data_IF_833879904608
#
_entry.id   IF_833879904608
#
_cell.length_a   1.000
_cell.length_b   1.000
_cell.length_c   1.000
_cell.angle_alpha   90.00
_cell.angle_beta   90.00
_cell.angle_gamma   90.00
#
_symmetry.space_group_name_H-M   'P 1'
#
loop_
_entity.id
_entity.type
_entity.pdbx_description
1 polymer ?
#
# COMPACT_ATOMS: atom_id res chain seq x y z
N UNK A 1 -14.51 9.11 -14.70
CA UNK A 1 -13.18 8.69 -14.69
C UNK A 1 -13.19 7.84 -14.06
N UNK A 2 -13.22 7.76 -12.80
CA UNK A 2 -13.56 6.23 -11.98
C UNK A 2 -13.70 4.87 -11.94
N UNK A 3 -14.96 4.51 -12.72
CA UNK A 3 -15.50 3.22 -13.28
C UNK A 3 -13.75 3.09 -14.19
N UNK A 4 -13.64 4.09 -15.02
CA UNK A 4 -12.74 3.80 -16.39
C UNK A 4 -11.38 3.12 -15.56
N UNK A 5 -10.40 3.82 -14.27
CA UNK A 5 -9.66 3.79 -13.91
C UNK A 5 -9.70 2.39 -13.11
N UNK A 6 -10.73 2.29 -12.32
CA UNK A 6 -11.33 1.08 -11.24
C UNK A 6 -11.28 -0.42 -12.30
N UNK A 7 -11.83 -0.04 -13.24
CA UNK A 7 -11.80 -1.19 -14.30
C UNK A 7 -10.85 -1.38 -14.74
N UNK A 8 -9.96 -0.23 -15.44
CA UNK A 8 -8.56 -0.93 -15.91
C UNK A 8 -7.50 -1.72 -14.61
N UNK A 9 -7.96 -1.34 -12.96
CA UNK A 9 -7.18 -1.79 -12.36
C UNK A 9 -7.43 -2.88 -11.80
N UNK A 10 -8.92 -3.49 -11.69
CA UNK A 10 -9.28 -4.79 -11.87
C UNK A 10 -8.86 -5.92 -13.07
N UNK A 11 -8.80 -4.83 -14.63
CA UNK A 11 -8.11 -6.21 -15.64
C UNK A 11 -6.73 -5.84 -15.22
N UNK A 12 -6.22 -5.40 -14.83
CA UNK A 12 -4.57 -5.49 -14.32
C UNK A 12 -4.15 -6.25 -13.26
N UNK A 13 -4.92 -6.92 -12.59
CA UNK A 13 -5.25 -7.81 -11.59
C UNK A 13 -5.18 -7.32 -10.19
N UNK A 14 -5.97 -6.22 -10.10
CA UNK A 14 -6.18 -5.57 -8.61
C UNK A 14 -6.87 -6.13 -7.76
N UNK A 15 -6.87 -6.18 -6.58
CA UNK A 15 -8.06 -6.95 -5.94
C UNK A 15 -8.62 -5.76 -4.97
N UNK A 16 -7.71 -4.58 -4.35
CA UNK A 16 -7.58 -3.47 -3.68
C UNK A 16 -7.48 -2.29 -4.03
N UNK A 17 -7.95 -1.58 -4.05
CA UNK A 17 -7.79 -0.19 -4.50
C UNK A 17 -7.89 0.63 -2.52
N UNK A 18 -6.50 1.14 -2.16
CA UNK A 18 -6.30 1.84 -1.84
C UNK A 18 -6.23 3.70 -2.06
N UNK A 19 -7.08 4.25 -0.90
CA UNK A 19 -7.37 5.28 -1.01
C UNK A 19 -6.67 6.68 0.77
N UNK A 20 -6.19 7.08 0.24
CA UNK A 20 -6.11 8.28 1.50
C UNK A 20 -7.95 9.09 1.68
N UNK A 21 -8.15 9.49 2.76
CA UNK A 21 -9.30 10.40 2.69
C UNK A 21 -8.47 11.73 3.22
N UNK A 22 -8.63 13.39 2.70
CA UNK A 22 -8.19 14.38 2.41
C UNK A 22 -8.86 15.22 3.34
N UNK A 23 -8.87 15.23 4.55
CA UNK A 23 -9.75 16.32 5.35
C UNK A 23 -9.75 17.22 4.95
N UNK A 24 -8.89 18.33 4.60
CA UNK A 24 -8.61 19.92 4.36
C UNK A 24 -9.61 19.55 2.99
N UNK A 25 -9.85 18.84 2.18
CA UNK A 25 -10.65 18.46 1.47
C UNK A 25 -12.42 18.60 1.94
N UNK A 26 -12.50 17.97 2.47
CA UNK A 26 -13.69 17.49 3.30
C UNK A 26 -13.89 18.39 4.54
N UNK A 27 -13.27 19.08 4.38
CA UNK A 27 -13.91 20.16 5.65
C UNK A 27 -12.95 21.61 5.46
N UNK A 28 -13.47 22.09 4.73
CA UNK A 28 -12.48 23.24 4.08
C UNK A 28 -12.53 24.60 5.12
N UNK A 29 -13.42 24.72 5.61
CA UNK A 29 -14.11 25.77 7.31
C UNK A 29 -14.73 24.36 8.47
N UNK A 30 -14.50 25.04 9.23
CA UNK A 30 -14.33 24.86 10.90
C UNK A 30 -16.15 24.11 10.54
N UNK A 31 -16.45 23.05 10.88
CA UNK A 31 -17.61 22.25 10.64
C UNK A 31 -18.50 22.23 9.15
N UNK A 32 -17.75 23.21 8.45
CA UNK A 32 -17.87 22.93 7.16
C UNK A 32 -17.63 21.82 6.00
N UNK A 33 -18.65 20.70 5.92
CA UNK A 33 -17.97 19.47 5.21
C UNK A 33 -18.51 19.56 3.62
N UNK A 34 -17.41 19.22 2.87
CA UNK A 34 -17.85 18.82 1.82
C UNK A 34 -17.74 17.43 1.22
N UNK A 35 -18.42 16.97 0.95
CA UNK A 35 -18.79 15.25 -0.12
C UNK A 35 -19.22 15.07 -1.41
N UNK A 36 -19.10 16.61 -2.08
CA UNK A 36 -19.44 16.44 -3.28
C UNK A 36 -18.74 16.06 -4.64
N UNK A 37 -18.89 16.41 -5.86
CA UNK A 37 -18.34 15.72 -6.73
C UNK A 37 -17.07 15.10 -6.70
N UNK A 38 -16.05 15.64 -6.76
CA UNK A 38 -14.87 14.52 -6.94
C UNK A 38 -14.15 14.15 -5.08
N UNK A 39 -14.79 14.90 -4.40
CA UNK A 39 -14.76 14.47 -2.53
C UNK A 39 -16.11 13.75 -2.06
N UNK A 40 -16.74 13.41 -3.13
CA UNK A 40 -17.89 12.27 -2.89
C UNK A 40 -17.03 10.97 -2.68
N UNK A 41 -16.33 11.10 -1.43
CA UNK A 41 -15.84 9.56 -1.13
C UNK A 41 -16.65 8.02 -0.84
N UNK A 42 -17.65 9.02 -0.57
CA UNK A 42 -18.95 7.18 -0.50
C UNK A 42 -19.21 6.73 -1.67
N UNK A 43 -19.21 7.49 -2.33
CA UNK A 43 -19.66 7.17 -3.89
C UNK A 43 -18.16 6.70 -5.14
N UNK A 44 -16.93 7.02 -4.87
CA UNK A 44 -15.84 6.24 -4.93
C UNK A 44 -15.68 4.98 -4.24
N UNK A 45 -15.74 4.73 -2.98
CA UNK A 45 -16.03 3.07 -2.28
C UNK A 45 -17.06 2.03 -2.79
N UNK A 46 -18.31 2.96 -3.00
CA UNK A 46 -19.23 2.32 -3.96
C UNK A 46 -18.81 1.93 -5.16
N UNK A 47 -18.08 2.77 -6.09
CA UNK A 47 -17.85 2.38 -7.75
C UNK A 47 -16.67 1.37 -7.04
N UNK A 48 -15.95 1.45 -6.24
CA UNK A 48 -15.03 -0.24 -5.77
C UNK A 48 -15.57 -0.92 -6.04
N UNK A 49 -16.80 -0.90 -4.94
CA UNK A 49 -17.84 -2.48 -4.49
C UNK A 49 -18.19 -2.83 -5.96
N UNK A 50 -19.11 -1.66 -6.59
CA UNK A 50 -19.71 -2.25 -7.78
C UNK A 50 -18.59 -2.39 -9.44
N UNK A 51 -17.43 -2.44 -8.71
CA UNK A 51 -16.19 -3.47 -9.66
C UNK A 51 -15.81 -5.02 -9.03
N UNK A 52 -16.59 -5.14 -7.64
CA UNK A 52 -16.31 -6.56 -7.39
C UNK A 52 -14.74 -6.38 -6.84
N UNK A 53 -13.88 -5.18 -6.38
CA UNK A 53 -12.86 -4.82 -5.60
C UNK A 53 -13.35 -4.63 -4.20
N UNK A 54 -12.21 -4.39 -3.23
CA UNK A 54 -11.89 -4.65 -2.00
C UNK A 54 -11.25 -3.06 -1.76
N UNK A 55 -11.45 -2.53 -0.59
CA UNK A 55 -11.21 -1.30 0.05
C UNK A 55 -10.00 -1.11 0.96
N UNK A 56 -9.08 -0.44 0.77
CA UNK A 56 -7.98 -0.17 1.93
C UNK A 56 -8.17 1.53 1.65
N UNK A 57 -8.77 2.11 3.19
CA UNK A 57 -9.18 3.44 3.44
C UNK A 57 -8.04 3.91 4.61
N UNK A 58 -7.51 5.05 4.06
CA UNK A 58 -5.97 5.44 5.13
C UNK A 58 -6.54 6.81 5.34
N UNK A 59 -7.24 7.02 6.71
CA UNK A 59 -8.37 8.38 7.04
C UNK A 59 -7.06 9.25 7.45
N UNK A 60 -6.03 8.85 8.06
CA UNK A 60 -5.10 9.65 8.31
C UNK A 60 -5.63 9.80 10.31
N UNK A 61 -5.59 11.52 10.40
CA UNK A 61 -6.07 12.67 9.30
C UNK A 61 -4.72 13.47 8.78
N UNK A 62 -3.29 13.27 9.60
CA UNK A 62 -2.45 13.63 8.48
C UNK A 62 -2.09 12.57 7.34
N UNK A 63 -1.93 12.70 6.28
CA UNK A 63 -1.46 11.75 5.18
C UNK A 63 -0.47 12.00 4.72
N UNK A 64 0.45 13.17 4.41
CA UNK A 64 1.30 13.67 4.07
C UNK A 64 0.71 13.46 2.50
N UNK A 65 1.26 12.28 1.49
CA UNK A 65 0.75 12.91 0.00
C UNK A 65 0.72 13.30 -0.65
N UNK A 66 2.34 14.00 -0.57
CA UNK A 66 2.47 15.25 -1.13
C UNK A 66 1.43 16.31 -1.89
N UNK A 67 0.46 16.32 -0.14
CA UNK A 67 -0.53 16.95 -0.55
C UNK A 67 -0.82 18.46 0.34
N UNK A 68 -1.64 19.46 0.11
CA UNK A 68 -1.22 20.63 1.22
C UNK A 68 -2.02 20.45 2.53
N UNK A 69 -1.01 21.38 2.75
CA UNK A 69 -0.74 20.72 4.66
C UNK A 69 -0.61 19.55 5.03
N UNK A 70 -0.38 18.26 3.99
CA UNK A 70 -0.39 16.79 4.72
C UNK A 70 -1.91 16.54 4.71
N UNK A 71 -2.94 17.27 4.59
CA UNK A 71 -4.29 16.64 4.24
C UNK A 71 -4.92 17.39 5.57
N UNK A 72 -4.42 18.18 6.46
CA UNK A 72 -4.65 18.72 7.65
C UNK A 72 -5.81 20.11 6.99
N UNK A 73 -6.68 20.50 7.52
CA UNK A 73 -7.58 21.71 7.25
C UNK A 73 -6.40 23.14 7.70
N UNK A 74 -6.53 23.78 6.80
CA UNK A 74 -6.15 25.48 7.36
C UNK A 74 -6.37 26.03 8.48
N UNK A 75 -7.47 25.89 8.77
CA UNK A 75 -8.31 26.36 9.89
C UNK A 75 -7.67 26.23 11.41
N UNK A 76 -6.98 24.81 11.68
CA UNK A 76 -6.73 23.84 12.30
C UNK A 76 -5.74 24.72 13.01
N UNK A 77 -4.81 25.74 12.29
CA UNK A 77 -3.71 26.33 12.54
C UNK A 77 -4.30 27.36 13.72
N UNK A 78 -5.24 27.68 13.60
CA UNK A 78 -5.67 28.97 14.31
C UNK A 78 -6.56 28.11 15.76
N UNK A 79 -6.47 27.14 15.91
CA UNK A 79 -6.92 26.42 17.62
C UNK A 79 -6.13 26.58 18.03
N UNK A 80 -6.89 27.41 19.54
CA UNK A 80 -5.31 27.75 20.86
C UNK A 80 -4.79 26.88 21.22
N UNK A 81 -3.69 26.78 21.32
CA UNK A 81 -2.54 25.77 21.97
C UNK A 81 -2.26 24.81 21.30
N UNK A 82 -2.89 24.75 19.68
CA UNK A 82 -2.50 23.11 19.18
C UNK A 82 -0.88 23.07 18.78
N UNK A 83 -1.04 21.67 19.00
CA UNK A 83 0.16 20.91 18.37
C UNK A 83 -0.55 19.59 17.54
N UNK A 84 0.59 19.51 15.85
CA UNK A 84 -0.04 18.77 15.77
C UNK A 84 0.67 17.41 15.66
N UNK A 85 0.08 16.26 15.79
CA UNK A 85 0.68 15.18 15.36
C UNK A 85 1.13 14.64 17.08
N UNK A 86 0.76 14.95 17.96
CA UNK A 86 1.62 14.79 19.15
C UNK A 86 0.12 14.98 20.24
N UNK A 87 0.47 14.40 21.78
CA UNK A 87 -0.04 14.35 22.96
C UNK A 87 -0.63 15.86 23.00
N UNK A 88 -1.22 16.16 22.61
CA UNK A 88 -2.47 17.72 22.89
C UNK A 88 -3.32 17.52 22.21
N UNK A 89 -4.75 17.87 23.40
CA UNK A 89 -5.58 17.62 23.84
C UNK A 89 -6.31 18.64 22.33
N UNK A 90 -6.14 19.53 22.03
CA UNK A 90 -6.41 20.45 21.33
C UNK A 90 -6.83 19.30 19.73
N UNK A 91 -5.39 18.84 19.65
CA UNK A 91 -5.40 18.04 17.97
C UNK A 91 -6.19 16.74 18.28
N UNK A 92 -6.15 16.19 19.25
CA UNK A 92 -6.43 15.00 19.73
C UNK A 92 -8.26 14.86 19.07
N UNK A 93 -8.59 16.00 19.93
CA UNK A 93 -10.32 16.39 19.66
C UNK A 93 -10.82 16.22 18.57
N UNK A 94 -9.99 17.15 17.66
CA UNK A 94 -10.16 17.61 16.16
C UNK A 94 -9.92 16.19 15.60
N UNK A 95 -8.58 15.97 15.60
CA UNK A 95 -8.47 14.33 14.72
C UNK A 95 -9.34 13.43 15.25
N UNK A 96 -10.36 13.06 16.64
CA UNK A 96 -10.92 11.89 16.79
C UNK A 96 -12.11 12.36 15.97
N UNK A 97 -12.87 13.51 16.23
CA UNK A 97 -14.39 14.18 15.22
C UNK A 97 -13.95 13.77 13.96
N UNK A 98 -13.03 14.08 13.75
CA UNK A 98 -13.02 14.19 11.98
C UNK A 98 -13.03 11.91 11.54
N UNK A 99 -12.15 11.93 12.10
CA UNK A 99 -12.17 10.16 12.09
C UNK A 99 -13.27 9.26 12.45
N UNK A 100 -13.84 10.08 13.40
CA UNK A 100 -15.42 9.27 13.67
C UNK A 100 -16.64 9.54 13.15
N UNK A 101 -16.27 11.05 12.37
CA UNK A 101 -16.98 11.30 11.24
C UNK A 101 -17.20 10.22 10.13
N UNK A 102 -15.84 10.19 9.47
CA UNK A 102 -15.51 9.43 8.22
C UNK A 102 -16.09 8.07 8.64
N UNK A 103 -15.57 7.36 10.18
CA UNK A 103 -16.22 6.33 10.34
C UNK A 103 -17.53 5.82 10.19
N UNK A 104 -18.29 6.88 10.53
CA UNK A 104 -19.69 6.52 10.93
C UNK A 104 -20.07 6.60 9.50
N UNK A 105 -19.82 7.94 8.80
CA UNK A 105 -20.28 7.98 7.27
C UNK A 105 -20.20 6.42 6.10
N UNK A 106 -18.92 5.97 6.76
CA UNK A 106 -18.83 4.14 6.18
C UNK A 106 -19.88 3.51 6.69
N UNK A 107 -19.72 3.44 8.10
CA UNK A 107 -20.71 2.46 8.58
C UNK A 107 -22.51 2.63 8.51
N UNK A 108 -22.95 3.98 7.95
CA UNK A 108 -24.10 4.07 7.51
C UNK A 108 -24.55 3.63 5.97
N UNK A 109 -23.10 3.72 4.97
CA UNK A 109 -23.40 3.34 3.85
C UNK A 109 -23.39 1.59 3.81
N UNK A 110 -23.05 1.13 5.20
CA UNK A 110 -22.94 -0.37 5.51
C UNK A 110 -21.29 -0.68 4.31
N UNK A 111 -19.95 0.29 4.39
CA UNK A 111 -19.47 0.24 3.68
C UNK A 111 -18.12 -0.70 4.06
N UNK A 112 -17.81 -1.09 5.14
CA UNK A 112 -17.36 -2.05 5.88
C UNK A 112 -17.78 -3.51 5.60
N UNK A 113 -16.69 -4.34 5.22
CA UNK A 113 -16.72 -6.04 5.13
C UNK A 113 -17.42 -6.58 6.02
N UNK A 114 -17.30 -6.49 7.68
CA UNK A 114 -18.26 -6.73 8.26
C UNK A 114 -19.54 -6.30 8.17
N UNK A 115 -19.78 -5.62 7.39
CA UNK A 115 -21.60 -4.96 7.14
C UNK A 115 -21.64 -5.32 5.48
N UNK A 116 -21.02 -6.39 5.12
CA UNK A 116 -20.74 -6.88 3.48
C UNK A 116 -20.30 -5.70 2.67
N UNK A 117 -19.87 -4.37 3.22
CA UNK A 117 -19.09 -3.64 2.18
C UNK A 117 -17.73 -3.67 1.50
N UNK A 118 -17.22 -2.93 1.01
CA UNK A 118 -15.59 -3.61 0.26
C UNK A 118 -14.39 -2.67 1.26
N UNK A 119 -14.76 -2.19 2.29
CA UNK A 119 -13.66 -1.88 3.07
C UNK A 119 -13.02 -2.88 3.55
N UNK A 120 -11.82 -3.35 3.60
CA UNK A 120 -11.16 -4.23 4.57
C UNK A 120 -10.11 -4.63 5.30
N UNK A 121 -9.64 -3.10 5.21
CA UNK A 121 -8.26 -2.32 5.63
C UNK A 121 -8.75 -0.74 5.84
N UNK A 122 -8.04 -0.29 7.21
CA UNK A 122 -8.19 1.25 7.92
C UNK A 122 -6.89 1.47 8.00
N UNK A 123 -6.49 2.57 8.07
CA UNK A 123 -5.19 3.11 8.49
C UNK A 123 -5.44 4.68 9.14
N UNK A 124 -5.01 4.61 10.48
CA UNK A 124 -4.68 5.69 11.70
C UNK A 124 -3.43 5.97 10.96
N UNK A 125 -3.18 7.95 11.36
CA UNK A 125 -2.08 8.49 10.98
C UNK A 125 -1.16 7.83 9.83
N UNK A 126 -0.13 8.56 9.64
CA UNK A 126 1.10 8.10 8.17
C UNK A 126 2.03 8.23 8.64
N UNK A 127 3.24 7.23 8.66
CA UNK A 127 4.65 7.52 9.02
C UNK A 127 4.52 8.27 10.36
N UNK A 128 4.48 7.81 11.31
CA UNK A 128 4.73 8.89 12.41
C UNK A 128 5.74 8.72 13.37
N UNK A 129 6.13 7.00 13.00
CA UNK A 129 7.26 6.75 13.80
C UNK A 129 8.32 8.00 13.19
N UNK A 130 8.79 8.42 11.63
CA UNK A 130 9.53 9.51 11.39
C UNK A 130 9.75 10.50 12.58
N UNK A 131 8.96 10.65 12.94
CA UNK A 131 8.59 12.23 13.82
C UNK A 131 8.16 12.09 14.61
N UNK A 132 8.15 10.60 15.27
CA UNK A 132 7.53 10.25 16.92
C UNK A 132 8.71 11.06 17.95
N UNK A 133 10.44 10.77 17.82
CA UNK A 133 10.91 11.18 18.18
C UNK A 133 11.17 12.87 18.75
N UNK A 134 10.56 13.38 18.09
CA UNK A 134 11.33 15.29 17.83
C UNK A 134 10.14 15.50 18.85
N UNK A 135 9.18 14.87 19.02
CA UNK A 135 8.03 15.10 20.27
C UNK A 135 8.40 14.17 21.95
N UNK A 136 9.09 13.47 21.95
CA UNK A 136 9.90 13.15 23.08
C UNK A 136 9.00 12.62 23.62
N UNK A 137 8.69 12.89 24.95
CA UNK A 137 7.80 12.42 26.21
C UNK A 137 5.94 11.82 25.51
N UNK A 138 5.55 12.98 24.28
CA UNK A 138 4.62 13.54 24.11
C UNK A 138 4.45 12.67 22.70
N UNK A 139 5.35 11.88 22.36
CA UNK A 139 5.04 10.90 21.06
C UNK A 139 5.03 9.71 20.76
N UNK A 140 5.05 8.94 22.17
CA UNK A 140 4.56 7.21 22.27
C UNK A 140 3.48 7.67 22.97
N UNK A 141 2.99 8.48 23.71
CA UNK A 141 1.59 8.67 24.29
C UNK A 141 1.06 8.88 23.37
N UNK A 142 0.92 9.51 22.63
CA UNK A 142 -0.12 10.20 21.44
C UNK A 142 -0.20 8.49 20.22
N UNK A 143 0.81 7.74 19.96
CA UNK A 143 0.49 6.86 19.12
C UNK A 143 -0.12 5.83 19.97
N UNK A 144 -0.47 5.57 21.14
CA UNK A 144 -1.16 4.58 21.87
C UNK A 144 -2.63 5.19 22.03
N UNK A 145 -2.62 6.49 21.85
CA UNK A 145 -3.88 6.72 21.87
C UNK A 145 -4.25 6.92 20.69
N UNK A 146 -4.17 7.22 19.51
CA UNK A 146 -4.05 7.08 18.13
C UNK A 146 -4.95 5.77 17.57
N UNK A 147 -3.63 4.35 17.87
CA UNK A 147 -4.02 3.19 18.06
C UNK A 147 -5.48 2.69 18.41
N UNK A 148 -5.38 2.99 19.71
CA UNK A 148 -6.81 2.75 21.01
C UNK A 148 -7.87 3.32 20.53
N UNK A 149 -7.70 4.74 20.02
CA UNK A 149 -8.82 5.50 19.35
C UNK A 149 -9.80 5.36 18.32
N UNK A 150 -8.90 4.42 17.23
CA UNK A 150 -9.07 3.88 16.17
C UNK A 150 -9.75 2.37 16.06
N UNK A 151 -9.37 1.73 17.02
CA UNK A 151 -9.87 0.79 17.49
C UNK A 151 -11.10 0.48 18.17
N UNK A 152 -11.42 1.50 19.28
CA UNK A 152 -12.51 1.79 19.73
C UNK A 152 -13.54 2.25 19.03
N UNK A 153 -13.51 2.48 17.92
CA UNK A 153 -14.63 2.91 16.67
C UNK A 153 -15.29 1.46 16.33
N UNK A 154 -14.59 0.60 16.45
CA UNK A 154 -15.35 -0.69 16.20
C UNK A 154 -15.56 -1.20 14.84
N UNK A 155 -15.07 -0.91 13.54
CA UNK A 155 -15.46 -1.05 11.99
C UNK A 155 -15.41 -2.27 11.92
N UNK A 156 -15.03 -3.31 12.73
CA UNK A 156 -15.21 -4.86 12.50
C UNK A 156 -14.26 -5.58 11.48
N UNK A 157 -13.08 -4.34 11.29
CA UNK A 157 -12.27 -4.34 10.48
C UNK A 157 -10.88 -4.17 10.85
N UNK A 158 -9.42 -4.92 10.39
CA UNK A 158 -8.23 -4.38 10.89
C UNK A 158 -8.09 -2.74 10.58
N UNK A 159 -7.29 -2.10 11.76
CA UNK A 159 -6.30 -1.70 11.28
C UNK A 159 -4.82 -1.67 11.76
N UNK A 160 -4.46 -0.91 10.51
CA UNK A 160 -3.12 -0.86 10.17
C UNK A 160 -2.36 0.62 10.70
N UNK A 161 -0.76 0.92 11.00
CA UNK A 161 0.04 2.18 10.66
C UNK A 161 1.41 1.63 10.02
N UNK A 162 1.23 2.68 9.58
CA UNK A 162 2.38 2.65 7.78
C UNK A 162 3.93 3.08 8.75
N UNK A 163 5.03 2.58 8.40
CA UNK A 163 6.53 3.05 9.22
C UNK A 163 5.99 3.24 10.76
N UNK A 164 5.54 1.99 11.48
CA UNK A 164 5.38 2.19 12.83
C UNK A 164 5.36 1.31 13.62
N UNK A 165 6.85 0.88 13.88
CA UNK A 165 7.28 -0.40 14.21
C UNK A 165 6.72 -0.93 15.68
N UNK A 166 6.61 0.28 16.61
CA UNK A 166 5.77 0.30 17.87
C UNK A 166 4.26 0.03 17.82
N UNK A 167 3.77 -0.13 16.70
CA UNK A 167 2.31 -0.35 16.70
C UNK A 167 1.68 -0.93 18.03
N UNK A 168 0.73 -0.48 18.53
CA UNK A 168 -0.01 -1.10 19.93
C UNK A 168 -0.71 -2.77 19.12
N UNK A 169 -1.13 -3.41 19.78
CA UNK A 169 -2.22 -4.47 19.51
C UNK A 169 -3.50 -3.74 19.64
N UNK A 170 -4.55 -4.56 18.75
CA UNK A 170 -4.35 -4.67 17.51
C UNK A 170 -4.04 -4.57 16.20
N UNK A 171 -3.27 -3.01 16.27
CA UNK A 171 -3.12 -2.09 15.18
C UNK A 171 -1.83 -3.06 14.38
N UNK A 172 -1.91 -3.37 12.91
CA UNK A 172 -0.82 -3.74 11.60
C UNK A 172 0.10 -3.25 11.80
N UNK A 173 1.25 -3.04 11.66
CA UNK A 173 2.49 -2.23 11.71
C UNK A 173 2.45 -2.50 10.10
N UNK A 174 3.38 -1.72 9.18
CA UNK A 174 3.30 -1.52 7.47
C UNK A 174 4.63 -1.18 6.89
N UNK A 175 4.59 -1.79 5.93
CA UNK A 175 6.03 -1.06 5.65
C UNK A 175 5.83 0.18 3.80
N UNK A 176 6.54 0.78 4.22
CA UNK A 176 6.56 1.80 2.69
C UNK A 176 7.56 1.63 2.16
N UNK A 177 7.91 2.23 0.96
CA UNK A 177 9.11 2.49 0.23
C UNK A 177 9.13 1.15 -1.13
N UNK A 178 10.59 1.25 -1.60
CA UNK A 178 10.57 1.01 -2.94
C UNK A 178 10.81 -0.33 -2.72
N UNK A 179 12.05 -0.93 -1.20
CA UNK A 179 12.45 -2.41 -0.91
C UNK A 179 12.02 -2.77 -0.42
N UNK A 180 10.60 -2.74 0.22
CA UNK A 180 10.19 -3.46 1.46
C UNK A 180 10.45 -5.10 1.23
N UNK A 181 10.25 -5.47 -0.15
CA UNK A 181 11.14 -6.93 -0.57
C UNK A 181 11.97 -7.16 -0.05
N UNK A 182 12.91 -6.58 0.10
CA UNK A 182 14.38 -6.84 0.72
C UNK A 182 14.55 -6.12 2.09
N UNK A 183 13.65 -4.80 2.46
CA UNK A 183 14.32 -4.37 3.50
C UNK A 183 13.25 -4.62 4.92
N UNK A 184 12.28 -5.09 4.44
CA UNK A 184 10.91 -5.09 6.09
C UNK A 184 11.43 -6.32 6.81
N UNK A 185 11.85 -6.47 7.39
CA UNK A 185 12.20 -7.49 8.57
C UNK A 185 10.74 -8.14 9.06
N UNK A 186 9.81 -7.56 8.68
CA UNK A 186 8.52 -7.99 8.98
C UNK A 186 7.68 -7.36 10.06
N UNK A 187 6.08 -7.73 10.52
CA UNK A 187 5.52 -6.39 11.40
C UNK A 187 6.09 -7.27 12.83
N UNK A 188 5.62 -6.33 13.96
CA UNK A 188 5.94 -6.45 15.04
C UNK A 188 5.76 -7.22 15.83
N UNK A 189 5.20 -8.18 15.66
CA UNK A 189 4.50 -9.34 15.83
C UNK A 189 4.06 -10.60 15.31
N UNK A 190 4.40 -11.90 15.38
CA UNK A 190 4.39 -13.42 14.50
C UNK A 190 2.71 -13.31 14.05
N UNK A 191 1.86 -12.98 14.55
CA UNK A 191 0.62 -12.84 14.86
C UNK A 191 0.10 -11.90 13.91
N UNK A 192 0.68 -10.94 12.91
CA UNK A 192 0.39 -9.84 12.31
C UNK A 192 0.64 -10.34 10.54
N UNK A 193 -0.24 -10.18 9.77
CA UNK A 193 0.25 -10.16 8.11
C UNK A 193 1.27 -9.30 7.82
N UNK A 194 2.22 -9.68 6.61
CA UNK A 194 3.00 -8.63 6.17
C UNK A 194 2.22 -8.05 5.01
N UNK A 195 1.95 -6.48 5.13
CA UNK A 195 1.30 -5.53 4.85
C UNK A 195 2.52 -4.57 4.04
N UNK A 196 2.50 -4.28 2.80
CA UNK A 196 3.19 -3.27 2.06
C UNK A 196 1.95 -2.36 1.50
N UNK A 197 2.23 -1.09 2.10
CA UNK A 197 1.02 -0.30 2.32
C UNK A 197 1.45 0.77 1.13
N UNK A 198 2.81 1.02 0.52
CA UNK A 198 3.24 1.83 -0.61
C UNK A 198 4.38 1.74 -1.16
N UNK A 199 4.71 0.73 -2.29
CA UNK A 199 5.55 0.29 -3.21
C UNK A 199 5.62 1.44 -4.25
N UNK A 200 6.14 2.44 -4.19
CA UNK A 200 6.77 3.50 -4.80
C UNK A 200 6.88 2.91 -6.06
N UNK A 201 5.58 3.60 -7.18
CA UNK A 201 5.86 3.15 -8.19
C UNK A 201 7.14 4.03 -9.40
N UNK A 202 6.97 5.65 -8.93
CA UNK A 202 8.03 6.39 -9.29
C UNK A 202 8.12 7.41 -7.81
N UNK A 203 9.19 8.25 -8.24
CA UNK A 203 8.98 9.37 -7.60
C UNK A 203 8.10 10.81 -7.74
N UNK A 204 7.56 11.38 -6.79
CA UNK A 204 6.58 12.43 -7.17
C UNK A 204 7.61 13.74 -8.28
N UNK A 205 6.98 14.30 -8.86
CA UNK A 205 7.59 15.43 -9.56
C UNK A 205 7.81 16.58 -8.71
N UNK A 206 9.20 17.15 -8.53
CA UNK A 206 9.07 18.97 -7.78
C UNK A 206 9.05 19.69 -8.65
N UNK A 207 8.70 20.53 -8.68
CA UNK A 207 9.21 22.12 -9.76
C UNK A 207 10.63 21.87 -9.52
N UNK A 208 11.15 22.33 -10.95
CA UNK A 208 12.44 22.60 -11.60
C UNK A 208 13.22 21.24 -11.33
N UNK A 209 12.50 19.76 -11.15
CA UNK A 209 13.14 18.54 -11.67
C UNK A 209 13.17 18.02 -12.26
N UNK A 210 13.95 16.94 -12.75
CA UNK A 210 13.55 15.83 -13.91
C UNK A 210 13.13 14.69 -13.27
N UNK A 211 12.52 14.18 -14.17
CA UNK A 211 11.50 12.75 -13.74
C UNK A 211 12.29 11.95 -13.27
N UNK A 212 12.05 11.30 -12.43
CA UNK A 212 12.62 9.93 -11.73
C UNK A 212 11.90 8.74 -12.54
N UNK A 213 12.39 7.40 -13.27
CA UNK A 213 11.52 6.64 -13.61
C UNK A 213 12.31 5.47 -12.69
N UNK A 214 10.86 4.62 -12.52
CA UNK A 214 11.52 2.43 -12.09
C UNK A 214 10.83 2.03 -12.97
N UNK A 215 11.88 1.13 -13.08
CA UNK A 215 11.60 0.32 -14.05
C UNK A 215 10.79 -0.93 -13.68
N UNK A 216 9.58 -1.37 -14.62
CA UNK A 216 8.51 -2.57 -14.54
C UNK A 216 9.33 -3.62 -14.28
N UNK A 217 10.54 -3.96 -14.03
CA UNK A 217 11.11 -5.17 -13.92
C UNK A 217 11.89 -5.17 -12.17
N UNK A 218 12.29 -3.80 -11.62
CA UNK A 218 12.52 -3.50 -10.73
C UNK A 218 11.48 -3.78 -9.40
N UNK A 219 9.77 -3.07 -10.04
CA UNK A 219 9.13 -3.55 -9.49
C UNK A 219 8.60 -4.89 -8.85
N UNK A 220 8.46 -5.46 -10.37
CA UNK A 220 7.94 -6.55 -10.27
C UNK A 220 8.57 -7.66 -9.21
N UNK A 221 10.36 -7.63 -9.17
CA UNK A 221 11.38 -8.27 -8.88
C UNK A 221 11.04 -7.99 -6.93
N UNK A 222 10.78 -6.74 -6.29
CA UNK A 222 10.54 -6.47 -5.25
C UNK A 222 8.85 -7.42 -4.82
N UNK A 223 8.28 -6.75 -5.37
CA UNK A 223 6.50 -7.40 -5.30
C UNK A 223 6.87 -9.09 -5.21
N UNK A 224 7.57 -10.30 -5.89
CA UNK A 224 7.94 -11.22 -6.06
C UNK A 224 8.54 -11.49 -4.65
N UNK A 225 9.49 -10.95 -4.76
CA UNK A 225 10.18 -10.83 -3.39
C UNK A 225 9.42 -11.05 -1.89
N UNK A 226 8.54 -9.64 -1.74
CA UNK A 226 7.72 -9.85 -0.86
C UNK A 226 6.99 -10.85 -0.40
N UNK A 227 6.59 -11.18 -1.64
CA UNK A 227 5.50 -12.37 -1.80
C UNK A 227 6.41 -13.22 -1.17
N UNK A 228 6.92 -13.99 -2.08
CA UNK A 228 8.37 -14.81 -1.18
C UNK A 228 8.75 -15.38 -0.18
N UNK A 229 8.76 -14.36 0.71
CA UNK A 229 8.74 -13.62 1.68
C UNK A 229 8.00 -13.85 2.84
N UNK A 230 6.92 -14.28 2.80
CA UNK A 230 5.43 -14.11 3.39
C UNK A 230 4.75 -13.03 3.19
N UNK A 231 4.63 -12.11 2.36
CA UNK A 231 4.15 -10.95 1.93
C UNK A 231 2.99 -11.56 1.67
N UNK A 232 1.92 -10.77 2.20
CA UNK A 232 0.28 -10.90 2.00
C UNK A 232 -0.53 -10.03 1.55
N UNK A 233 0.09 -8.57 1.52
CA UNK A 233 -0.59 -7.55 0.75
C UNK A 233 0.53 -6.88 0.22
N UNK A 234 0.14 -6.08 -0.77
CA UNK A 234 1.10 -5.18 -1.67
C UNK A 234 0.09 -3.98 -2.47
N UNK A 235 0.59 -2.51 -1.97
CA UNK A 235 -0.29 -1.84 -2.91
C UNK A 235 1.06 -0.76 -3.36
N UNK A 236 0.60 -0.62 -4.68
CA UNK A 236 1.29 0.56 -5.53
C UNK A 236 0.61 1.49 -5.04
N UNK A 237 2.10 2.49 -4.75
CA UNK A 237 2.06 3.99 -4.54
C UNK A 237 2.28 4.60 -5.92
N UNK A 238 2.07 5.38 -6.94
CA UNK A 238 0.77 5.27 -7.52
C UNK A 238 0.02 3.71 -8.28
N UNK A 239 -1.43 3.20 -8.09
CA UNK A 239 -1.14 2.54 -9.31
C UNK A 239 -1.88 3.69 -10.39
N UNK A 240 -2.37 4.94 -10.22
CA UNK A 240 -2.82 6.30 -10.75
C UNK A 240 -2.75 7.23 -10.28
N UNK A 241 -1.58 8.09 -10.78
CA UNK A 241 -1.69 9.10 -9.22
C UNK A 241 -2.99 10.63 -9.93
N UNK A 242 -3.07 10.62 -11.28
CA UNK A 242 -3.71 11.68 -11.42
C UNK A 242 -3.31 13.17 -11.22
N UNK A 243 -3.96 13.80 -10.70
CA UNK A 243 -3.57 15.72 -11.31
C UNK A 243 -3.84 16.07 -9.87
N UNK A 244 -3.19 16.95 -9.41
CA UNK A 244 -3.31 17.86 -8.29
C UNK A 244 -3.90 19.43 -8.64
N UNK A 245 -5.23 18.97 -9.15
CA UNK A 245 -6.09 19.99 -9.87
C UNK A 245 -6.50 20.93 -8.42
N UNK A 246 -6.57 22.86 -8.83
CA UNK A 246 -6.78 23.86 -8.06
C UNK A 246 -5.72 24.46 -7.35
N UNK A 247 -6.01 24.66 -6.17
CA UNK A 247 -4.78 25.44 -5.34
C UNK A 247 -4.82 25.19 -4.10
N UNK A 248 -5.44 23.64 -3.78
CA UNK A 248 -5.50 23.57 -2.27
C UNK A 248 -5.17 21.57 -2.07
N UNK A 249 -4.71 21.47 -3.10
CA UNK A 249 -4.01 20.16 -3.42
C UNK A 249 -2.75 19.71 -3.08
N UNK A 250 -1.74 20.35 -4.58
CA UNK A 250 -0.29 20.38 -3.94
C UNK A 250 0.73 20.94 -2.79
N UNK A 251 1.46 19.87 -2.43
CA UNK A 251 2.27 20.25 -2.02
C UNK A 251 3.74 20.32 -2.37
N UNK A 252 4.70 21.24 -2.56
CA UNK A 252 6.05 21.39 -3.36
C UNK A 252 5.67 20.20 -4.73
N UNK A 253 5.01 19.79 -5.14
CA UNK A 253 5.03 18.97 -6.04
C UNK A 253 4.54 19.86 -7.52
N UNK A 254 4.80 19.35 -8.42
CA UNK A 254 3.80 19.53 -10.15
C UNK A 254 2.33 19.45 -9.65
N UNK A 255 1.38 20.11 -10.74
CA UNK A 255 0.42 19.68 -11.14
C UNK A 255 -0.17 18.46 -11.63
N UNK A 256 1.13 18.11 -12.40
CA UNK A 256 0.86 16.58 -12.56
C UNK A 256 1.35 15.42 -11.30
N UNK A 257 0.68 14.55 -11.10
CA UNK A 257 1.16 13.37 -9.87
C UNK A 257 1.23 11.80 -10.21
N UNK A 258 2.44 11.58 -10.15
CA UNK A 258 2.57 10.05 -10.70
C UNK A 258 2.35 9.46 -11.91
N UNK A 259 2.72 10.82 -13.10
CA UNK A 259 1.96 10.34 -14.44
C UNK A 259 3.47 8.84 -14.79
N UNK A 260 4.10 8.37 -14.08
CA UNK A 260 5.06 7.11 -14.63
C UNK A 260 4.22 5.90 -14.20
N UNK A 261 3.05 6.21 -12.99
CA UNK A 261 2.28 4.85 -12.52
C UNK A 261 1.97 4.08 -13.59
N UNK A 262 1.62 2.41 -13.21
CA UNK A 262 1.12 1.45 -14.54
C UNK A 262 -0.67 2.56 -15.25
N UNK A 263 -1.01 3.50 -14.31
CA UNK A 263 -2.30 4.02 -15.31
C UNK A 263 -1.55 5.97 -15.08
N UNK A 264 -1.21 6.26 -15.95
CA UNK A 264 -0.78 7.54 -16.52
C UNK A 264 -1.85 8.66 -15.96
N UNK A 265 -1.37 9.95 -15.85
CA UNK A 265 -1.95 10.87 -15.71
C UNK A 265 -3.58 11.00 -16.13
N UNK A 266 -3.50 10.75 -17.12
CA UNK A 266 -4.42 10.52 -18.05
C UNK A 266 -5.52 9.82 -18.21
N UNK A 267 -5.05 8.83 -17.15
CA UNK A 267 -6.01 7.33 -16.86
C UNK A 267 -5.46 6.01 -18.21
N UNK A 268 -4.46 6.23 -19.40
CA UNK A 268 -4.42 4.88 -19.89
C UNK A 268 -2.72 4.51 -19.42
N UNK A 269 -3.21 3.10 -20.15
CA UNK A 269 -2.47 1.97 -19.59
C UNK A 269 -0.68 2.41 -20.02
N UNK A 270 0.05 2.02 -19.17
CA UNK A 270 1.38 2.64 -19.66
C UNK A 270 2.02 1.55 -19.84
N UNK A 271 2.48 1.05 -21.06
CA UNK A 271 3.01 -0.17 -21.17
C UNK A 271 4.44 0.04 -21.02
N UNK A 272 5.47 -0.85 -20.97
CA UNK A 272 5.37 -2.42 -20.56
C UNK A 272 4.90 -2.19 -18.90
N UNK A 273 4.88 -1.80 -18.11
CA UNK A 273 4.53 -1.33 -16.44
C UNK A 273 3.48 -2.09 -16.43
N UNK A 274 2.06 -1.76 -17.07
CA UNK A 274 0.91 -2.04 -16.35
C UNK A 274 0.95 -3.64 -17.06
N UNK A 275 1.28 -3.55 -18.18
CA UNK A 275 1.35 -5.29 -18.53
C UNK A 275 2.22 -6.34 -17.72
N UNK A 276 3.35 -6.03 -17.86
CA UNK A 276 4.34 -6.95 -16.98
C UNK A 276 4.07 -7.19 -15.36
N UNK A 277 3.53 -5.82 -14.81
CA UNK A 277 2.70 -6.25 -13.45
C UNK A 277 1.28 -6.93 -13.80
N UNK A 278 0.59 -7.25 -14.19
CA UNK A 278 -0.28 -7.86 -14.81
C UNK A 278 -0.25 -9.38 -14.67
N UNK A 279 1.06 -9.38 -15.85
CA UNK A 279 1.44 -10.86 -15.91
C UNK A 279 2.21 -11.57 -14.52
N UNK A 280 2.88 -10.88 -13.32
CA UNK A 280 3.17 -11.13 -12.14
C UNK A 280 2.02 -11.48 -11.37
N UNK A 281 0.78 -10.54 -11.66
CA UNK A 281 -0.47 -11.29 -10.38
C UNK A 281 -0.81 -12.17 -11.10
N UNK A 282 -1.27 -12.68 -11.99
CA UNK A 282 -1.53 -13.49 -12.68
C UNK A 282 -0.96 -15.44 -12.31
N UNK A 283 0.56 -14.36 -12.49
CA UNK A 283 1.47 -15.88 -11.75
C UNK A 283 1.32 -15.95 -10.55
N UNK A 284 1.36 -14.62 -9.14
CA UNK A 284 0.98 -14.98 -8.13
C UNK A 284 -0.29 -15.84 -7.83
N UNK A 285 -1.34 -15.28 -8.25
CA UNK A 285 -2.85 -15.95 -8.36
C UNK A 285 -2.48 -17.40 -8.68
N UNK A 286 -2.17 -17.62 -9.66
CA UNK A 286 -1.35 -19.39 -9.76
C UNK A 286 -0.86 -20.21 -9.08
N UNK A 287 -0.35 -19.25 -7.80
CA UNK A 287 0.65 -19.93 -6.73
C UNK A 287 -0.52 -19.92 -5.23
N UNK A 288 -1.86 -19.32 -5.21
CA UNK A 288 -2.32 -19.06 -4.46
C UNK A 288 -2.74 -19.68 -3.30
N UNK A 289 -2.89 -21.49 -3.70
CA UNK A 289 -3.47 -22.61 -2.86
C UNK A 289 -2.42 -22.81 -1.63
N UNK A 290 -1.00 -23.07 -2.43
CA UNK A 290 -0.15 -23.21 -1.27
C UNK A 290 0.69 -22.13 -0.83
N UNK A 291 0.11 -20.41 -1.41
CA UNK A 291 0.33 -19.29 -0.63
C UNK A 291 -0.35 -19.63 0.83
N UNK A 292 -1.30 -19.64 0.55
CA UNK A 292 -2.08 -19.08 1.35
C UNK A 292 -2.51 -20.50 2.76
N UNK A 293 -2.02 -21.61 2.03
CA UNK A 293 -2.30 -22.93 2.92
C UNK A 293 -1.58 -23.93 2.90
N UNK A 294 -0.04 -23.92 2.60
CA UNK A 294 1.18 -24.42 2.90
C UNK A 294 2.09 -23.93 3.66
N UNK A 295 3.31 -25.09 3.68
CA UNK A 295 4.14 -24.54 4.50
C UNK A 295 4.95 -23.68 3.85
N UNK A 296 5.58 -23.13 4.32
CA UNK A 296 6.94 -22.41 3.35
C UNK A 296 8.31 -22.77 4.25
N UNK A 297 9.34 -23.39 3.00
CA UNK A 297 10.71 -23.39 3.59
C UNK A 297 11.73 -22.94 2.53
N UNK A 298 12.85 -22.69 2.55
CA UNK A 298 14.00 -21.98 2.11
C UNK A 298 14.91 -22.61 1.87
N UNK A 299 15.21 -22.57 0.82
CA UNK A 299 16.72 -23.56 -0.30
C UNK A 299 17.40 -22.80 -0.40
N UNK A 300 18.87 -22.56 -0.13
CA UNK A 300 19.61 -22.24 -0.31
C UNK A 300 20.57 -22.86 -2.06
N UNK A 301 20.26 -21.52 -2.62
CA UNK A 301 21.03 -22.13 -4.02
C UNK A 301 21.79 -22.01 -4.67
N UNK A 302 22.67 -20.67 -3.99
CA UNK A 302 24.05 -20.37 -3.88
C UNK A 302 24.49 -19.24 -3.38
N UNK A 303 25.28 -18.51 -3.52
CA UNK A 303 26.20 -17.42 -2.51
C UNK A 303 24.23 -16.11 -2.10
N UNK A 304 24.06 -15.77 -3.44
CA UNK A 304 22.85 -14.70 -3.76
C UNK A 304 21.62 -14.96 -4.05
N UNK A 305 21.11 -16.48 -4.57
CA UNK A 305 20.49 -17.05 -4.92
C UNK A 305 20.06 -17.98 -3.83
N UNK A 306 17.82 -17.58 -3.82
CA UNK A 306 17.49 -18.38 -2.56
C UNK A 306 16.76 -19.19 -3.30
N UNK A 307 15.88 -20.22 -3.30
CA UNK A 307 14.64 -20.69 -3.43
C UNK A 307 13.43 -20.59 -2.18
N UNK A 308 12.56 -20.02 -2.48
CA UNK A 308 11.48 -19.88 -1.19
C UNK A 308 9.77 -20.66 -2.18
N UNK A 309 9.68 -21.89 -1.14
CA UNK A 309 8.81 -23.28 -2.06
C UNK A 309 8.12 -22.89 -1.12
N UNK A 310 6.27 -23.02 -1.21
CA UNK A 310 5.27 -23.16 -0.29
C UNK A 310 4.87 -24.57 -0.29
N UNK A 311 4.86 -25.88 0.18
CA UNK A 311 4.16 -26.73 -0.34
C UNK A 311 2.67 -27.22 0.72
N UNK A 312 1.74 -27.46 0.61
CA UNK A 312 0.98 -28.24 1.36
C UNK A 312 0.95 -29.44 1.51
N UNK A 313 0.36 -30.06 0.24
CA UNK A 313 0.64 -32.00 -0.38
C UNK A 313 1.44 -32.12 -1.05
N UNK A 314 1.46 -33.55 -1.20
CA UNK A 314 2.66 -34.09 -2.42
C UNK A 314 2.51 -33.73 -3.87
N UNK A 315 1.49 -32.82 -3.76
CA UNK A 315 1.08 -32.36 -5.26
C UNK A 315 1.00 -30.72 -5.36
N UNK A 316 0.77 -30.30 -4.53
CA UNK A 316 0.35 -28.47 -4.43
C UNK A 316 1.90 -28.18 -4.09
N UNK A 317 2.61 -27.31 -4.84
CA UNK A 317 3.64 -26.82 -4.45
C UNK A 317 3.80 -25.33 -5.32
N UNK A 318 4.16 -24.55 -4.78
CA UNK A 318 4.87 -22.90 -5.58
C UNK A 318 6.30 -22.74 -5.13
N UNK A 319 7.06 -22.34 -5.93
CA UNK A 319 8.77 -21.65 -5.66
C UNK A 319 8.53 -20.67 -6.77
N UNK A 320 9.35 -20.22 -5.68
CA UNK A 320 10.15 -18.62 -5.99
C UNK A 320 11.59 -18.68 -6.10
N UNK A 321 12.14 -18.75 -6.96
CA UNK A 321 13.68 -18.89 -7.11
C UNK A 321 14.46 -17.39 -7.74
N UNK A 322 14.82 -17.11 -6.22
CA UNK A 322 15.91 -15.21 -6.77
C UNK A 322 16.95 -15.29 -6.32
N UNK A 323 17.54 -14.69 -7.32
CA UNK A 323 18.88 -14.10 -7.25
C UNK A 323 19.04 -12.30 -7.15
N UNK A 324 19.34 -12.18 -6.38
CA UNK A 324 19.56 -10.95 -5.58
C UNK A 324 21.01 -10.58 -5.73
N UNK A 325 21.70 -11.36 -6.61
CA UNK A 325 23.30 -10.50 -7.04
C UNK A 325 22.58 -9.31 -8.32
N UNK A 326 22.32 -8.09 -8.63
CA UNK A 326 22.47 -6.97 -9.17
C UNK A 326 23.47 -7.02 -10.69
N UNK A 327 24.02 -7.57 -10.43
CA UNK A 327 24.99 -8.13 -11.40
C UNK A 327 25.08 -8.81 -12.91
N UNK A 328 24.93 -10.14 -12.11
CA UNK A 328 25.42 -11.28 -12.86
C UNK A 328 24.34 -12.46 -12.73
N UNK A 329 24.03 -12.83 -14.01
CA UNK A 329 23.04 -14.19 -14.36
C UNK A 329 23.75 -15.28 -13.57
N UNK A 330 22.83 -16.37 -13.16
CA UNK A 330 23.69 -17.22 -12.80
C UNK A 330 22.88 -18.94 -13.09
N UNK A 331 23.08 -19.53 -13.47
CA UNK A 331 22.36 -21.39 -13.40
C UNK A 331 22.05 -21.80 -12.29
N UNK A 332 20.90 -21.75 -12.06
CA UNK A 332 20.76 -22.58 -10.03
C UNK A 332 20.49 -24.11 -10.62
N UNK A 333 20.43 -25.21 -9.73
CA UNK A 333 19.83 -26.03 -9.85
C UNK A 333 18.54 -26.59 -8.70
N UNK A 334 17.63 -26.76 -9.27
CA UNK A 334 16.05 -26.68 -8.52
C UNK A 334 15.37 -27.93 -8.96
N UNK A 335 15.33 -28.82 -7.90
CA UNK A 335 14.41 -29.99 -8.03
C UNK A 335 14.81 -30.69 -9.72
N UNK A 336 16.34 -31.03 -9.37
CA UNK A 336 16.88 -31.87 -10.71
C UNK A 336 16.93 -31.50 -11.79
N UNK A 337 16.43 -29.67 -12.17
CA UNK A 337 16.50 -29.23 -13.29
C UNK A 337 17.49 -27.88 -13.23
N UNK A 338 17.71 -27.47 -14.15
CA UNK A 338 18.83 -25.80 -14.40
C UNK A 338 17.62 -24.99 -14.59
N UNK A 339 17.88 -23.77 -13.75
CA UNK A 339 17.20 -22.36 -14.08
C UNK A 339 18.05 -21.48 -14.19
N UNK A 340 17.93 -20.49 -15.12
CA UNK A 340 18.63 -19.50 -15.39
C UNK A 340 18.11 -17.93 -15.10
N UNK A 341 18.81 -17.57 -13.83
CA UNK A 341 18.09 -16.49 -13.48
C UNK A 341 18.85 -15.24 -13.32
N UNK A 342 18.75 -14.32 -14.22
CA UNK A 342 19.29 -12.78 -14.00
C UNK A 342 19.48 -11.94 -12.95
N UNK A 343 20.23 -10.87 -13.27
CA UNK A 343 20.27 -9.75 -12.27
C UNK A 343 19.48 -9.61 -11.46
N UNK A 344 18.67 -9.44 -10.30
CA UNK A 344 18.12 -9.21 -9.47
C UNK A 344 16.76 -9.05 -10.09
N UNK A 345 16.19 -10.54 -10.44
CA UNK A 345 15.50 -11.56 -10.63
C UNK A 345 14.51 -12.50 -9.48
N UNK A 346 13.49 -12.29 -9.98
CA UNK A 346 12.80 -13.66 -9.49
C UNK A 346 11.72 -14.51 -10.83
N UNK A 347 11.72 -15.93 -10.97
CA UNK A 347 11.28 -16.61 -11.44
C UNK A 347 10.12 -17.87 -10.42
N UNK A 348 8.81 -17.62 -10.93
CA UNK A 348 7.95 -17.71 -10.26
C UNK A 348 7.68 -19.66 -10.88
N UNK A 349 7.13 -20.11 -10.40
CA UNK A 349 7.27 -21.60 -10.31
C UNK A 349 5.94 -22.18 -9.79
N UNK A 350 4.53 -22.35 -10.28
CA UNK A 350 3.42 -22.63 -9.56
C UNK A 350 3.11 -24.18 -9.43
N UNK A 351 3.84 -24.68 -9.99
CA UNK A 351 3.81 -26.56 -9.91
C UNK A 351 5.40 -26.74 -9.20
N UNK A 352 6.10 -25.81 -8.68
CA UNK A 352 7.61 -25.98 -8.23
C UNK A 352 8.52 -26.47 -9.67
N UNK A 353 8.14 -26.81 -11.03
CA UNK A 353 8.85 -27.22 -12.16
C UNK A 353 8.65 -26.35 -13.12
N UNK A 354 7.83 -25.45 -13.74
CA UNK A 354 7.23 -24.91 -14.72
C UNK A 354 7.50 -23.11 -14.31
N UNK A 355 8.42 -22.22 -15.09
CA UNK A 355 8.27 -21.11 -14.69
C UNK A 355 7.13 -20.49 -15.65
N UNK A 356 6.64 -19.63 -15.04
CA UNK A 356 5.39 -18.74 -15.65
C UNK A 356 5.80 -17.45 -15.91
N UNK A 357 6.70 -17.06 -15.13
CA UNK A 357 7.08 -15.39 -15.06
C UNK A 357 8.58 -15.53 -14.49
N UNK A 358 9.21 -14.78 -14.96
CA UNK A 358 10.41 -14.01 -14.51
C UNK A 358 10.43 -12.54 -14.44
N UNK A 359 10.62 -11.79 -13.80
CA UNK A 359 10.39 -10.35 -13.07
C UNK A 359 11.74 -9.52 -14.47
N UNK A 360 12.50 -10.07 -14.43
CA UNK A 360 13.68 -9.44 -15.59
C UNK A 360 13.14 -9.49 -16.65
N UNK A 361 12.14 -10.12 -17.31
CA UNK A 361 12.07 -10.41 -18.72
C UNK A 361 10.50 -9.61 -18.75
N UNK A 362 10.23 -8.47 -19.56
CA UNK A 362 9.26 -7.50 -19.46
C UNK A 362 9.13 -7.59 -21.26
#
# INVERSE_FOLDING_TARGET
>A
MWGSLIGKAKEGGIDVIQTYVFWNLHEPGKGQYDFSGRADIVRFIKEIQAHGLYASLRIGPFIEAEWNYGGLPFWLHDVPGIVYRCDNEPFKVHMQNFTTKIVNMMKSENLYASQGGPIILSQIENEYEMVEHAFHEKGPPYVRWAAQMAVALQTGVPWMMCKQYDAPDPVINTCNGMKCGVSFPGPNSPNKPWLWTENWTTWYRAYGKEPETRSAQDIAFQVALFVARNGTFVNYYMYHGGTNFGRTTSAFTTTSYYDDAPLDEYGFIRLPKWGHLKQLHEAIKSCSNPILFGTQFTLSLGQQQMGYIYQRNSGECAAFLVNQDDTKSVAVIFHNSSYELGPSSVSILPDCKNVVFNTAKA
#
